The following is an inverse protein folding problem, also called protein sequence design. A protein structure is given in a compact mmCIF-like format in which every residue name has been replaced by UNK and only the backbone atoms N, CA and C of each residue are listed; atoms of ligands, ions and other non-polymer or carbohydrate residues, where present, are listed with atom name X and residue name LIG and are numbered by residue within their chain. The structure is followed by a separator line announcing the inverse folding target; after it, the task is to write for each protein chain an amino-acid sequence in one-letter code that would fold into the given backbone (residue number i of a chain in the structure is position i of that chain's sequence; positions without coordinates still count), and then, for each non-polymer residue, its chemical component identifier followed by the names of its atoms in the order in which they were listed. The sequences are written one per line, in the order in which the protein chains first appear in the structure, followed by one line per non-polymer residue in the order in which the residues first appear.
data_IF_930418606320
#
_entry.id   IF_930418606320
#
_cell.length_a   1.000
_cell.length_b   1.000
_cell.length_c   1.000
_cell.angle_alpha   90.00
_cell.angle_beta   90.00
_cell.angle_gamma   90.00
#
_symmetry.space_group_name_H-M   'P 1'
#
loop_
_entity.id
_entity.type
_entity.pdbx_description
1 polymer ?
#
# COMPACT_ATOMS: atom_id res chain seq x y z
N UNK A 1 12.88 -3.42 0.47
CA UNK A 1 12.70 -2.24 0.04
C UNK A 1 11.61 -1.48 0.31
N UNK A 2 10.19 -1.86 0.04
CA UNK A 2 8.97 -1.27 0.26
C UNK A 2 9.09 -2.09 1.73
N UNK A 3 8.78 -2.76 2.32
CA UNK A 3 8.44 -3.17 3.69
C UNK A 3 9.03 -2.37 4.72
N UNK A 4 10.55 -2.15 4.23
CA UNK A 4 11.43 -1.21 4.96
C UNK A 4 11.20 0.18 5.59
N UNK A 5 10.53 0.55 4.05
CA UNK A 5 9.78 1.90 3.75
C UNK A 5 8.39 2.21 4.58
N UNK A 6 7.28 1.04 4.72
CA UNK A 6 6.44 1.38 5.60
C UNK A 6 6.24 1.21 7.09
N UNK A 7 5.26 2.01 7.75
CA UNK A 7 5.66 2.50 8.96
C UNK A 7 5.64 0.35 9.85
N UNK A 8 6.30 0.77 10.91
CA UNK A 8 6.44 -0.83 11.01
C UNK A 8 5.70 -1.84 11.81
N UNK A 9 4.46 -1.43 12.05
CA UNK A 9 2.73 -2.15 12.06
C UNK A 9 2.29 -2.48 10.29
N UNK A 10 3.16 -2.03 9.58
CA UNK A 10 2.33 -2.28 8.26
C UNK A 10 2.18 -3.66 8.00
N UNK A 11 0.78 -3.74 7.53
CA UNK A 11 1.07 -5.34 6.98
C UNK A 11 0.75 -4.91 5.38
N UNK A 12 1.99 -5.53 4.85
CA UNK A 12 1.66 -5.65 2.94
C UNK A 12 1.60 -6.93 2.46
N UNK A 13 0.73 -6.73 1.75
CA UNK A 13 0.22 -8.12 0.89
C UNK A 13 0.11 -7.73 -0.35
N UNK A 14 0.42 -8.34 -1.57
CA UNK A 14 0.09 -8.69 -2.70
C UNK A 14 -1.04 -9.74 -3.09
N UNK A 15 -1.72 -9.14 -4.23
CA UNK A 15 -2.39 -9.98 -4.86
C UNK A 15 -2.42 -9.73 -6.38
N UNK A 16 -2.52 -10.47 -7.21
CA UNK A 16 -3.04 -10.43 -8.60
C UNK A 16 -4.19 -11.07 -9.42
N UNK A 17 -5.05 -10.39 -10.06
CA UNK A 17 -5.89 -10.63 -10.59
C UNK A 17 -5.87 -10.66 -12.27
N UNK A 18 -5.68 -9.56 -12.84
CA UNK A 18 -5.73 -8.61 -14.23
C UNK A 18 -4.43 -8.05 -14.26
N UNK A 19 -4.10 -8.05 -13.17
CA UNK A 19 -2.80 -6.88 -12.78
C UNK A 19 -2.07 -6.76 -11.23
N UNK A 20 -0.75 -6.86 -11.46
CA UNK A 20 0.05 -6.91 -9.89
C UNK A 20 -0.68 -6.01 -8.87
N UNK A 21 -1.32 -6.08 -7.83
CA UNK A 21 -1.48 -4.79 -6.94
C UNK A 21 -0.90 -5.32 -5.69
N UNK A 22 -0.43 -4.15 -4.93
CA UNK A 22 -0.18 -4.16 -3.51
C UNK A 22 -1.30 -3.74 -2.72
N UNK A 23 -1.17 -4.16 -1.24
CA UNK A 23 -2.27 -3.82 -0.37
C UNK A 23 -1.47 -3.66 0.83
N UNK A 24 -1.32 -2.24 1.46
CA UNK A 24 -0.79 -2.12 2.80
C UNK A 24 -1.59 -1.70 3.41
N UNK A 25 -1.84 -2.25 4.77
CA UNK A 25 -3.13 -2.23 5.81
C UNK A 25 -2.28 -1.19 6.67
N UNK A 26 -2.48 -0.04 7.43
CA UNK A 26 -1.96 0.19 8.44
C UNK A 26 -3.18 1.04 9.14
N UNK A 27 -2.67 1.22 10.64
CA UNK A 27 -3.48 1.49 11.92
C UNK A 27 -4.00 3.08 11.56
N UNK A 28 -3.83 3.86 11.14
CA UNK A 28 -3.99 5.18 11.32
C UNK A 28 -3.99 6.20 10.11
N UNK A 29 -4.84 6.96 9.89
CA UNK A 29 -4.83 7.83 8.62
C UNK A 29 -3.61 9.02 8.56
N UNK A 30 -3.04 8.84 9.55
CA UNK A 30 -1.39 9.58 9.24
C UNK A 30 -0.05 8.76 7.92
N UNK A 31 -0.43 7.70 8.99
CA UNK A 31 0.28 6.58 7.99
C UNK A 31 -0.33 6.34 6.88
N UNK A 32 -1.55 6.23 6.22
CA UNK A 32 -2.18 6.30 5.03
C UNK A 32 -1.38 7.36 4.35
N UNK A 33 -1.76 8.35 4.47
CA UNK A 33 -1.28 9.51 4.36
C UNK A 33 0.39 9.40 4.20
N UNK A 34 1.23 9.43 4.53
CA UNK A 34 2.77 8.59 4.44
C UNK A 34 2.84 8.00 3.21
N UNK A 35 2.42 6.38 3.41
CA UNK A 35 2.19 5.56 2.47
C UNK A 35 1.46 5.87 0.84
N UNK A 36 0.95 6.92 0.94
CA UNK A 36 0.40 7.08 -0.28
C UNK A 36 1.62 8.34 -0.72
N UNK A 37 2.41 8.97 -0.17
CA UNK A 37 3.13 9.97 -0.50
C UNK A 37 4.77 9.10 -0.96
N UNK A 38 4.71 8.54 0.00
CA UNK A 38 5.63 7.25 -0.60
C UNK A 38 5.90 6.27 -1.70
N UNK A 39 4.79 5.79 -2.00
CA UNK A 39 4.52 5.00 -2.91
C UNK A 39 5.09 4.83 -4.48
N UNK A 40 4.80 6.26 -5.10
CA UNK A 40 5.44 6.61 -6.32
C UNK A 40 7.06 6.62 -5.96
N UNK A 41 7.75 7.16 -5.02
CA UNK A 41 8.95 7.44 -5.56
C UNK A 41 9.73 6.12 -5.35
N UNK A 42 8.84 4.98 -4.97
CA UNK A 42 10.05 3.83 -4.38
C UNK A 42 10.03 3.30 -5.72
N UNK A 43 10.91 1.87 -6.21
CA UNK A 43 11.20 1.73 -7.15
C UNK A 43 11.04 1.70 -8.49
N UNK A 44 11.71 3.52 -8.76
CA UNK A 44 12.01 4.13 -9.90
C UNK A 44 10.10 4.71 -10.02
N UNK A 45 9.49 4.39 -9.45
CA UNK A 45 7.89 4.76 -9.70
C UNK A 45 7.06 3.63 -10.58
N UNK A 46 7.34 2.28 -10.14
CA UNK A 46 6.96 1.49 -9.86
C UNK A 46 5.08 1.45 -9.60
N UNK A 47 5.19 2.15 -8.62
CA UNK A 47 3.91 1.75 -8.44
C UNK A 47 2.84 3.15 -8.43
N UNK A 48 2.02 3.04 -9.10
CA UNK A 48 1.00 3.75 -9.67
C UNK A 48 -0.64 3.57 -9.58
N UNK A 49 -1.96 4.15 -9.83
CA UNK A 49 -2.89 4.14 -9.41
C UNK A 49 -3.23 3.45 -7.89
N UNK A 50 -2.87 4.74 -7.45
CA UNK A 50 -3.02 4.45 -5.68
C UNK A 50 -4.47 5.27 -5.26
N UNK A 51 -4.83 3.85 -4.34
CA UNK A 51 -6.21 4.30 -4.09
C UNK A 51 -6.49 4.14 -2.48
N UNK A 52 -6.99 4.88 -1.76
CA UNK A 52 -7.82 4.30 -0.15
C UNK A 52 -8.92 3.09 0.13
N UNK A 53 -8.67 2.41 0.75
CA UNK A 53 -9.97 1.26 0.99
C UNK A 53 -9.95 1.21 2.44
N UNK A 54 -11.05 0.34 2.87
CA UNK A 54 -10.60 -0.56 3.92
C UNK A 54 -10.76 -1.40 4.22
N UNK A 55 -9.78 -2.62 5.00
CA UNK A 55 -8.99 -3.37 4.54
C UNK A 55 -10.55 -4.71 5.24
N UNK A 56 -10.51 -5.96 4.09
CA UNK A 56 -11.53 -6.19 4.07
C UNK A 56 -11.25 -7.79 5.40
N UNK A 57 -9.89 -7.89 5.47
CA UNK A 57 -9.80 -8.63 6.74
C UNK A 57 -9.10 -8.07 7.83
N UNK A 58 -9.04 -6.71 7.98
CA UNK A 58 -8.37 -5.95 9.17
C UNK A 58 -9.58 -4.61 9.17
N UNK A 59 -10.71 -4.64 10.17
CA UNK A 59 -11.82 -3.73 10.59
C UNK A 59 -11.02 -2.74 10.85
N UNK A 60 -9.92 -2.22 11.46
CA UNK A 60 -9.87 -1.56 12.45
C UNK A 60 -8.47 -1.01 11.23
N UNK A 61 -8.22 -1.19 10.05
CA UNK A 61 -6.82 -0.63 9.55
C UNK A 61 -7.64 -0.27 8.26
N UNK A 62 -6.55 1.07 7.90
CA UNK A 62 -6.81 1.68 6.68
C UNK A 62 -5.76 0.73 5.41
N UNK A 63 -6.78 0.58 4.39
CA UNK A 63 -5.62 0.44 3.16
C UNK A 63 -5.27 1.38 2.20
N UNK A 64 -4.27 1.25 1.90
CA UNK A 64 -3.34 1.68 0.86
C UNK A 64 -3.45 0.61 -0.26
N UNK A 65 -3.83 0.86 -1.42
CA UNK A 65 -4.15 -0.12 -2.77
C UNK A 65 -3.11 0.70 -3.95
N UNK A 66 -2.10 0.12 -4.65
CA UNK A 66 -1.26 0.31 -5.58
C UNK A 66 -0.87 -0.71 -7.10
N UNK A 67 -1.16 -0.41 -8.60
CA UNK A 67 -0.68 -1.03 -9.16
C UNK A 67 0.66 -1.35 -9.10
N UNK A 68 1.07 -2.30 -9.59
CA UNK A 68 2.83 -2.88 -9.61
C UNK A 68 3.06 -2.17 -11.43
N UNK A 69 3.44 -1.49 -12.03
CA UNK A 69 3.58 -2.50 -12.95
C UNK A 69 5.71 -3.48 -12.90
N UNK A 70 5.46 -3.58 -14.50
CA UNK A 70 6.65 -4.44 -15.00
C UNK A 70 7.65 -4.24 -15.02
#
# INVERSE_FOLDING_TARGET
MLIDACPPEAIVSFHYESALHVHIDVRNLEHVTIVEALLPTLGAGIFHDIQRGNSPQHPFFHRVSARVDR
#
